data_IF_452428066506
#
_entry.id   IF_452428066506
#
_cell.length_a   1.000
_cell.length_b   1.000
_cell.length_c   1.000
_cell.angle_alpha   90.00
_cell.angle_beta   90.00
_cell.angle_gamma   90.00
#
_symmetry.space_group_name_H-M   'P 1'
#
loop_
_entity.id
_entity.type
_entity.pdbx_description
1 polymer ?
#
# COMPACT_ATOMS: atom_id res chain seq x y z
N UNK A 1 41.97 -35.34 1.08
CA UNK A 1 41.00 -35.40 1.04
C UNK A 1 41.01 -33.60 1.30
N UNK A 2 40.04 -33.13 0.90
CA UNK A 2 40.12 -31.68 0.29
C UNK A 2 38.99 -31.67 0.97
N UNK A 3 38.50 -30.09 2.16
CA UNK A 3 36.77 -30.54 2.57
C UNK A 3 37.03 -28.63 2.08
N UNK A 4 36.16 -28.89 1.43
CA UNK A 4 35.42 -27.41 0.62
C UNK A 4 34.48 -26.97 1.51
N UNK A 5 34.77 -25.71 2.51
CA UNK A 5 33.45 -25.25 3.14
C UNK A 5 32.76 -24.40 2.45
N UNK A 6 31.38 -24.79 2.36
CA UNK A 6 30.33 -24.12 1.92
C UNK A 6 30.14 -22.61 2.69
N UNK A 7 30.95 -21.21 2.70
CA UNK A 7 30.42 -20.36 3.42
C UNK A 7 29.01 -19.65 2.57
N UNK A 8 28.17 -19.98 3.33
CA UNK A 8 26.33 -19.53 3.21
C UNK A 8 27.02 -18.05 3.31
N UNK A 9 26.92 -17.05 2.24
CA UNK A 9 27.01 -15.36 2.73
C UNK A 9 25.26 -15.43 2.98
N UNK A 10 24.88 -15.05 4.30
CA UNK A 10 23.73 -14.56 4.50
C UNK A 10 23.58 -13.02 3.40
N UNK A 11 23.32 -12.90 2.60
CA UNK A 11 23.02 -11.74 2.12
C UNK A 11 21.92 -11.04 3.18
N UNK A 12 21.63 -10.32 4.08
CA UNK A 12 20.93 -9.21 4.83
C UNK A 12 20.37 -8.58 3.70
N UNK A 13 19.26 -8.78 3.68
CA UNK A 13 18.02 -7.99 2.93
C UNK A 13 18.18 -6.53 3.19
N UNK A 14 17.85 -5.49 2.81
CA UNK A 14 17.82 -4.31 2.84
C UNK A 14 16.41 -3.81 4.09
N UNK A 15 16.62 -3.52 5.48
CA UNK A 15 15.32 -3.74 6.25
C UNK A 15 14.89 -2.37 5.74
N UNK A 16 14.06 -2.32 4.81
CA UNK A 16 13.43 -1.06 4.11
C UNK A 16 11.72 -1.38 4.62
N UNK A 17 11.06 -0.44 5.25
CA UNK A 17 10.00 -0.91 5.20
C UNK A 17 9.14 -1.89 3.86
N UNK A 18 8.40 -2.76 4.22
CA UNK A 18 7.61 -3.31 2.94
C UNK A 18 6.39 -3.08 2.84
N UNK A 19 6.20 -2.91 1.22
CA UNK A 19 4.68 -2.46 0.83
C UNK A 19 3.43 -3.80 1.59
N UNK A 20 2.67 -3.02 1.88
CA UNK A 20 1.25 -3.86 2.54
C UNK A 20 0.25 -3.16 1.76
N UNK A 21 -0.42 -4.58 1.15
CA UNK A 21 -1.84 -4.65 0.40
C UNK A 21 -2.51 -5.52 0.59
N UNK A 22 -3.66 -5.13 -0.39
CA UNK A 22 -4.56 -6.36 0.07
C UNK A 22 -5.15 -7.19 -1.62
N UNK A 23 -5.01 -8.09 -1.33
CA UNK A 23 -4.46 -9.49 -2.56
C UNK A 23 -6.02 -10.15 -2.36
N UNK A 24 -6.91 -9.74 -3.47
CA UNK A 24 -8.30 -10.10 -3.49
C UNK A 24 -7.62 -11.87 -4.08
N UNK A 25 -8.78 -12.80 -4.05
CA UNK A 25 -8.30 -13.89 -4.53
C UNK A 25 -8.99 -13.78 -6.32
N UNK A 26 -10.29 -12.91 -6.13
CA UNK A 26 -10.24 -13.00 -7.52
C UNK A 26 -10.64 -10.99 -7.59
N UNK A 27 -11.03 -10.48 -8.61
CA UNK A 27 -11.49 -8.71 -8.73
C UNK A 27 -12.55 -8.57 -9.32
N UNK A 28 -12.94 -9.58 -10.10
CA UNK A 28 -14.46 -10.01 -10.29
C UNK A 28 -15.06 -11.14 -10.00
N UNK A 29 -16.40 -10.82 -9.61
CA UNK A 29 -17.03 -11.67 -8.28
C UNK A 29 -18.47 -11.56 -9.48
N UNK A 30 -19.12 -12.88 -9.40
CA UNK A 30 -20.36 -13.13 -9.58
C UNK A 30 -21.29 -12.35 -7.86
N UNK A 31 -22.45 -11.70 -8.37
CA UNK A 31 -22.95 -11.38 -7.05
C UNK A 31 -23.40 -12.18 -5.87
N UNK A 32 -23.13 -13.62 -6.27
CA UNK A 32 -24.13 -13.87 -4.96
C UNK A 32 -22.31 -14.98 -4.20
N UNK A 33 -20.94 -14.81 -5.07
CA UNK A 33 -20.03 -15.14 -4.86
C UNK A 33 -19.38 -14.16 -2.97
N UNK A 34 -18.73 -14.50 -2.05
CA UNK A 34 -17.75 -14.41 -1.34
C UNK A 34 -16.81 -13.40 -1.45
N UNK A 35 -16.52 -12.12 -1.27
CA UNK A 35 -15.51 -11.29 -1.32
C UNK A 35 -14.38 -12.05 -0.71
N UNK A 36 -13.38 -12.57 -1.12
CA UNK A 36 -12.13 -13.26 -0.14
C UNK A 36 -10.84 -11.83 -0.98
N UNK A 37 -10.14 -12.20 0.19
CA UNK A 37 -8.78 -11.56 0.38
C UNK A 37 -7.49 -11.76 1.04
N UNK A 38 -6.19 -11.64 0.67
CA UNK A 38 -5.41 -11.91 1.70
C UNK A 38 -5.13 -10.22 2.03
N UNK A 39 -4.36 -9.77 3.15
CA UNK A 39 -3.64 -9.21 3.40
C UNK A 39 -2.19 -9.36 3.55
N UNK A 40 -0.92 -9.03 2.79
CA UNK A 40 0.10 -9.48 2.11
C UNK A 40 0.94 -8.33 2.29
N UNK A 41 2.27 -8.71 2.91
CA UNK A 41 3.15 -7.79 3.37
C UNK A 41 4.65 -8.53 2.45
N UNK A 42 5.11 -7.46 2.17
CA UNK A 42 6.27 -8.27 0.94
C UNK A 42 6.72 -6.82 0.10
N UNK A 43 7.55 -7.63 -0.23
CA UNK A 43 8.22 -6.37 -2.08
C UNK A 43 8.17 -6.71 -3.28
N UNK A 44 8.25 -6.25 -4.21
CA UNK A 44 8.07 -6.79 -5.78
C UNK A 44 6.75 -7.31 -5.42
N UNK A 45 5.77 -6.83 -5.52
CA UNK A 45 4.56 -7.82 -5.55
C UNK A 45 4.24 -9.08 -4.63
N UNK A 46 5.20 -9.40 -4.01
CA UNK A 46 5.75 -10.60 -3.38
C UNK A 46 5.79 -10.68 -2.09
N UNK A 47 5.09 -11.62 -1.23
CA UNK A 47 4.82 -11.54 0.19
C UNK A 47 4.42 -12.55 1.18
N UNK A 48 4.07 -12.42 2.30
CA UNK A 48 3.81 -13.10 3.22
C UNK A 48 2.44 -13.00 3.63
N UNK A 49 1.18 -13.39 3.27
CA UNK A 49 0.24 -14.05 3.84
C UNK A 49 0.15 -13.65 5.20
N UNK A 50 -0.51 -12.21 5.80
CA UNK A 50 -1.04 -12.29 7.27
C UNK A 50 -2.20 -12.46 6.87
N UNK A 51 -2.12 -13.35 8.31
CA UNK A 51 -3.87 -13.74 9.27
C UNK A 51 -4.75 -12.86 9.56
N UNK A 52 -5.70 -12.89 9.90
CA UNK A 52 -6.99 -12.17 10.58
C UNK A 52 -6.33 -11.94 11.66
N UNK A 53 -5.48 -10.34 11.92
CA UNK A 53 -5.51 -10.80 13.75
C UNK A 53 -5.85 -9.01 14.06
N UNK A 54 -7.10 -8.47 14.51
CA UNK A 54 -7.76 -7.66 15.05
C UNK A 54 -6.72 -6.65 15.44
N UNK A 55 -5.92 -6.84 16.59
CA UNK A 55 -4.37 -5.67 17.27
C UNK A 55 -3.68 -5.11 16.25
N UNK A 56 -3.94 -6.19 14.83
CA UNK A 56 -2.73 -5.75 14.24
C UNK A 56 -3.35 -4.22 13.05
N UNK A 57 -4.77 -4.30 13.14
CA UNK A 57 -5.26 -3.03 12.07
C UNK A 57 -6.00 -1.78 13.00
N UNK A 58 -6.25 -0.64 12.65
CA UNK A 58 -7.13 0.08 13.33
C UNK A 58 -8.18 0.18 12.78
N UNK A 59 -8.74 -0.03 10.87
CA UNK A 59 -9.83 -0.18 10.13
C UNK A 59 -9.36 -1.71 9.51
N UNK A 60 -10.42 -2.30 8.78
CA UNK A 60 -10.82 -3.22 8.30
C UNK A 60 -12.13 -3.71 7.62
N UNK A 61 -12.61 -2.97 6.46
CA UNK A 61 -13.91 -2.65 6.19
C UNK A 61 -13.91 -2.77 4.47
N UNK A 62 -15.31 -3.55 3.88
CA UNK A 62 -15.36 -3.27 2.82
C UNK A 62 -16.51 -1.95 2.35
N UNK A 63 -16.43 -1.40 1.63
CA UNK A 63 -17.57 -0.11 1.21
C UNK A 63 -18.01 -0.91 0.18
N UNK A 64 -19.63 0.21 -0.32
CA UNK A 64 -19.47 0.01 -1.52
C UNK A 64 -21.05 1.32 -1.22
N UNK A 65 -20.64 1.81 -2.58
CA UNK A 65 -21.73 3.36 -2.38
C UNK A 65 -21.57 4.20 -1.38
N UNK A 66 -22.49 4.22 -0.57
CA UNK A 66 -22.49 4.95 0.88
C UNK A 66 -22.98 3.69 2.14
N UNK A 67 -23.28 2.55 1.49
CA UNK A 67 -22.72 1.25 2.66
C UNK A 67 -21.38 0.88 2.73
N UNK A 68 -21.21 0.91 4.00
CA UNK A 68 -19.93 -0.09 4.40
C UNK A 68 -20.30 -1.00 5.34
N UNK A 69 -19.19 -2.22 5.95
CA UNK A 69 -19.23 -3.61 6.50
C UNK A 69 -18.15 -3.44 6.92
N UNK A 70 -17.84 -3.76 8.18
CA UNK A 70 -16.52 -4.33 9.37
C UNK A 70 -16.31 -5.78 8.52
N UNK A 71 -15.40 -6.02 8.35
CA UNK A 71 -14.71 -7.19 8.07
C UNK A 71 -14.38 -8.33 9.41
N UNK A 72 -14.84 -9.13 9.43
CA UNK A 72 -15.25 -10.17 10.92
C UNK A 72 -15.64 -11.54 10.25
N UNK A 73 -13.97 -11.97 11.08
CA UNK A 73 -13.37 -13.07 10.82
C UNK A 73 -12.53 -13.88 12.08
N UNK A 74 -12.49 -15.27 12.23
CA UNK A 74 -11.79 -15.31 13.15
C UNK A 74 -10.44 -15.24 13.63
N UNK A 75 -9.24 -15.11 14.23
CA UNK A 75 -8.36 -14.88 14.92
C UNK A 75 -7.58 -16.04 14.21
N UNK A 76 -6.62 -15.61 13.31
CA UNK A 76 -5.55 -16.57 12.52
C UNK A 76 -6.59 -16.91 11.37
N UNK A 77 -8.02 -16.68 10.98
CA UNK A 77 -8.02 -17.02 9.20
C UNK A 77 -7.46 -16.63 8.32
N UNK A 78 -6.84 -17.45 7.31
CA UNK A 78 -6.32 -16.71 6.29
C UNK A 78 -7.17 -17.68 4.84
N UNK A 79 -7.81 -16.57 3.77
CA UNK A 79 -7.26 -15.24 3.56
C UNK A 79 -7.78 -14.54 5.43
N UNK A 80 -7.68 -13.38 4.96
CA UNK A 80 -8.07 -12.81 6.15
C UNK A 80 -9.54 -11.83 6.02
N UNK A 81 -9.88 -11.73 5.05
CA UNK A 81 -11.15 -11.32 4.08
C UNK A 81 -12.03 -12.46 4.18
N UNK A 82 -12.99 -12.55 4.38
CA UNK A 82 -13.87 -14.08 3.76
C UNK A 82 -15.37 -13.84 4.00
N UNK A 83 -16.10 -12.80 3.47
CA UNK A 83 -17.96 -12.42 3.80
C UNK A 83 -18.22 -12.35 2.31
N UNK A 84 -19.76 -12.00 2.63
CA UNK A 84 -20.20 -11.79 1.31
C UNK A 84 -20.17 -9.89 1.12
N UNK A 85 -19.83 -9.68 -0.14
CA UNK A 85 -19.89 -8.11 -0.64
C UNK A 85 -21.04 -7.63 0.16
N UNK A 86 -20.79 -6.40 0.11
CA UNK A 86 -21.90 -5.31 0.59
C UNK A 86 -22.79 -5.13 -0.45
N UNK A 87 -22.60 -4.49 -1.20
CA UNK A 87 -23.98 -4.64 -2.26
C UNK A 87 -22.91 -5.41 -3.82
N UNK A 88 -23.73 -5.27 -4.74
CA UNK A 88 -23.95 -5.54 -6.52
C UNK A 88 -22.77 -4.18 -6.71
N UNK A 89 -22.03 -3.99 -7.43
CA UNK A 89 -21.49 -2.88 -8.29
C UNK A 89 -19.93 -2.95 -7.63
N UNK A 90 -19.27 -1.97 -7.68
CA UNK A 90 -17.81 -1.46 -7.31
C UNK A 90 -17.92 -1.70 -5.35
N UNK A 91 -17.21 -2.33 -4.70
CA UNK A 91 -16.96 -2.96 -3.65
C UNK A 91 -14.68 -2.39 -3.43
N UNK A 92 -15.16 -1.35 -2.20
CA UNK A 92 -13.81 -1.19 -2.13
C UNK A 92 -13.22 -1.99 -0.41
N UNK A 93 -12.23 -2.73 -0.55
CA UNK A 93 -11.93 -3.27 0.99
C UNK A 93 -10.87 -2.53 1.39
N UNK A 94 -10.32 -1.87 2.41
CA UNK A 94 -9.61 -0.91 2.96
C UNK A 94 -9.48 -1.16 4.13
N UNK A 95 -8.19 -1.19 4.26
CA UNK A 95 -7.41 -1.55 5.71
C UNK A 95 -6.21 -0.81 5.90
N UNK A 96 -6.42 0.03 7.47
CA UNK A 96 -5.19 0.72 8.01
C UNK A 96 -4.73 -0.10 9.23
N UNK A 97 -3.28 -0.16 8.88
CA UNK A 97 -2.48 -0.85 9.87
C UNK A 97 -2.19 0.19 10.89
N UNK A 98 -1.88 -0.65 12.44
CA UNK A 98 -1.39 0.19 13.26
C UNK A 98 -0.21 0.32 13.16
N UNK A 99 0.30 1.47 13.74
CA UNK A 99 1.83 1.90 13.21
C UNK A 99 2.28 0.93 13.70
N UNK A 100 3.77 0.91 13.27
CA UNK A 100 5.17 0.10 13.95
C UNK A 100 6.36 0.63 13.48
N UNK A 101 7.39 0.17 14.36
CA UNK A 101 8.74 0.54 13.87
C UNK A 101 9.63 0.11 13.34
N UNK A 102 10.42 0.63 12.31
CA UNK A 102 11.50 0.50 11.80
C UNK A 102 13.30 0.71 12.43
N UNK A 103 14.30 0.48 12.85
CA UNK A 103 15.22 0.97 13.06
C UNK A 103 16.38 0.92 11.52
N UNK A 104 17.08 2.14 11.39
CA UNK A 104 17.99 2.18 10.59
C UNK A 104 19.32 2.08 11.47
N UNK A 105 20.14 1.09 11.09
CA UNK A 105 21.36 1.26 11.13
C UNK A 105 22.75 2.34 11.02
N UNK A 106 22.12 3.04 9.63
CA UNK A 106 22.72 4.48 9.42
C UNK A 106 22.27 5.15 8.82
N UNK A 107 22.75 6.36 8.47
CA UNK A 107 21.96 7.37 7.26
C UNK A 107 21.74 6.86 5.74
N UNK A 108 23.25 6.57 5.22
CA UNK A 108 23.15 5.78 4.12
C UNK A 108 21.98 4.96 3.81
N UNK A 109 21.37 3.84 4.64
CA UNK A 109 20.26 3.12 4.69
C UNK A 109 19.17 4.46 4.24
N UNK A 110 18.96 4.96 5.24
CA UNK A 110 17.55 5.57 5.29
C UNK A 110 17.89 7.06 3.91
N UNK A 111 18.98 7.33 3.62
CA UNK A 111 18.96 8.04 2.26
C UNK A 111 18.28 7.11 1.00
N UNK A 112 19.04 5.72 1.19
CA UNK A 112 18.77 5.06 -0.20
C UNK A 112 17.09 5.13 -0.06
N UNK A 113 16.33 5.06 0.92
CA UNK A 113 14.96 5.05 1.36
C UNK A 113 14.17 6.00 0.97
N UNK A 114 14.86 7.01 0.97
CA UNK A 114 14.73 8.85 0.21
C UNK A 114 14.75 8.83 -0.69
N UNK A 115 15.52 8.49 -1.65
CA UNK A 115 16.36 8.63 -3.21
C UNK A 115 14.80 7.76 -3.81
N UNK A 116 14.65 6.82 -3.00
CA UNK A 116 13.67 5.31 -3.48
C UNK A 116 12.39 5.72 -3.92
N UNK A 117 11.66 6.23 -2.61
CA UNK A 117 10.07 6.89 -2.63
C UNK A 117 9.99 8.24 -3.02
N UNK A 118 11.25 9.03 -3.41
CA UNK A 118 11.43 10.62 -3.69
C UNK A 118 11.11 11.57 -2.74
N UNK A 119 11.40 11.42 -1.34
CA UNK A 119 11.44 12.36 -0.14
C UNK A 119 12.27 13.29 -0.08
N UNK A 120 13.04 13.19 -0.72
CA UNK A 120 13.62 14.49 -0.57
C UNK A 120 15.06 14.20 -0.12
N UNK A 121 15.98 15.06 0.09
CA UNK A 121 17.13 15.22 1.21
C UNK A 121 16.75 15.58 2.31
N UNK A 122 17.04 15.10 3.36
CA UNK A 122 16.69 15.22 4.64
C UNK A 122 17.88 15.45 5.76
N UNK A 123 18.64 15.32 5.55
CA UNK A 123 20.09 15.22 6.37
C UNK A 123 20.37 16.57 7.11
N UNK A 124 20.08 17.98 6.83
CA UNK A 124 20.22 19.04 7.44
C UNK A 124 19.04 19.06 8.38
N UNK A 125 17.87 18.25 8.10
CA UNK A 125 16.70 18.53 8.93
C UNK A 125 16.91 17.81 10.45
N UNK A 126 17.36 16.57 9.80
CA UNK A 126 17.86 15.34 10.86
C UNK A 126 18.54 15.78 11.51
N UNK A 127 19.99 16.13 11.40
CA UNK A 127 20.54 16.90 12.23
C UNK A 127 20.16 17.73 13.18
N UNK A 128 19.66 19.12 12.47
CA UNK A 128 19.25 20.14 13.37
C UNK A 128 18.62 19.79 14.26
N UNK A 129 17.61 18.82 14.11
CA UNK A 129 16.81 18.24 15.14
C UNK A 129 17.40 17.24 16.32
N UNK A 130 18.88 17.45 16.50
CA UNK A 130 19.59 16.57 17.01
C UNK A 130 19.58 14.77 17.44
N UNK A 131 18.94 14.03 15.85
CA UNK A 131 19.38 12.96 15.85
C UNK A 131 20.71 12.10 15.59
N UNK A 132 20.79 11.55 15.98
CA UNK A 132 22.10 10.84 15.87
C UNK A 132 22.20 10.22 14.01
N UNK A 133 23.04 9.80 13.66
CA UNK A 133 23.03 9.31 12.07
C UNK A 133 23.26 7.93 11.80
N UNK A 134 22.95 7.02 13.26
CA UNK A 134 23.33 5.69 13.21
C UNK A 134 21.91 5.31 14.66
N UNK A 135 21.95 4.01 14.47
CA UNK A 135 20.61 3.48 15.15
C UNK A 135 19.32 4.70 15.89
N UNK A 136 18.67 5.40 14.28
CA UNK A 136 17.57 5.72 15.19
C UNK A 136 16.21 5.23 14.52
N UNK A 137 15.54 5.56 14.83
CA UNK A 137 14.52 4.96 14.33
C UNK A 137 13.03 5.85 13.31
N UNK A 138 12.01 4.68 12.90
CA UNK A 138 11.18 5.40 11.54
C UNK A 138 9.81 5.08 12.43
N UNK A 139 8.73 5.46 12.48
CA UNK A 139 8.05 4.70 13.11
C UNK A 139 7.04 5.14 11.18
N UNK A 140 6.27 4.39 11.14
CA UNK A 140 5.42 3.61 9.84
C UNK A 140 4.09 3.44 10.02
N UNK A 141 3.20 4.30 9.16
CA UNK A 141 1.76 3.78 8.85
C UNK A 141 1.16 3.03 7.21
N UNK A 142 0.55 2.19 7.21
CA UNK A 142 -0.39 1.79 6.23
C UNK A 142 -1.35 1.77 5.96
N UNK A 143 -1.81 2.17 5.15
CA UNK A 143 -3.38 2.71 4.41
C UNK A 143 -3.24 2.34 2.68
N UNK A 144 -4.34 0.71 3.07
CA UNK A 144 -4.82 -0.09 1.66
C UNK A 144 -5.71 -0.11 1.41
N UNK A 145 -6.01 0.11 0.03
CA UNK A 145 -7.15 -0.31 -0.71
C UNK A 145 -7.26 -1.13 -1.59
N UNK A 146 -8.50 -1.69 -2.21
CA UNK A 146 -8.32 -2.94 -2.92
C UNK A 146 -10.10 -2.61 -3.85
N UNK A 147 -10.04 -2.02 -4.79
CA UNK A 147 -11.15 -2.82 -5.79
C UNK A 147 -11.43 -3.67 -6.07
N UNK A 148 -13.04 -3.75 -6.23
CA UNK A 148 -13.76 -5.22 -6.44
C UNK A 148 -14.84 -4.92 -7.25
N UNK A 149 -15.30 -5.48 -8.26
CA UNK A 149 -16.33 -5.43 -8.82
C UNK A 149 -17.36 -6.65 -8.75
N UNK A 150 -18.47 -6.53 -8.59
CA UNK A 150 -19.46 -7.49 -7.87
C UNK A 150 -20.46 -7.45 -8.98
N UNK A 151 -20.60 -8.86 -9.83
CA UNK A 151 -21.55 -8.61 -10.85
C UNK A 151 -21.40 -7.89 -11.81
N UNK A 152 -22.23 -6.42 -11.95
CA UNK A 152 -21.60 -4.87 -12.91
C UNK A 152 -20.73 -4.36 -12.78
N UNK A 153 -20.42 -4.16 -11.51
CA UNK A 153 -19.15 -3.27 -10.95
C UNK A 153 -19.27 -2.39 -11.45
N UNK A 154 -20.68 -1.83 -10.99
CA UNK A 154 -20.68 -0.67 -11.28
C UNK A 154 -21.13 0.37 -10.15
N UNK A 155 -20.36 1.86 -10.34
CA UNK A 155 -19.97 2.92 -9.37
C UNK A 155 -18.31 3.46 -9.41
N UNK A 156 -18.14 4.07 -8.27
CA UNK A 156 -16.55 5.00 -8.53
C UNK A 156 -16.59 4.77 -7.19
N UNK A 157 -14.78 4.92 -6.57
CA UNK A 157 -14.36 5.01 -5.80
C UNK A 157 -14.51 6.43 -5.05
N UNK A 158 -14.19 6.67 -3.71
CA UNK A 158 -14.06 7.92 -3.16
C UNK A 158 -13.10 8.24 -2.23
N UNK A 159 -12.61 9.39 -1.86
CA UNK A 159 -11.73 9.39 -0.59
C UNK A 159 -12.71 8.75 0.71
N UNK A 160 -12.53 8.15 1.59
CA UNK A 160 -12.69 7.46 3.00
C UNK A 160 -11.98 7.94 4.00
N UNK A 161 -11.44 8.84 4.01
CA UNK A 161 -10.62 9.24 5.22
C UNK A 161 -9.41 8.81 5.63
N UNK A 162 -8.44 7.79 4.94
CA UNK A 162 -7.77 7.60 5.26
C UNK A 162 -6.80 8.65 5.25
N UNK A 163 -5.53 8.61 6.31
CA UNK A 163 -4.66 9.93 6.40
C UNK A 163 -3.62 10.62 5.37
N UNK A 164 -3.45 9.06 4.17
CA UNK A 164 -2.93 9.11 2.93
C UNK A 164 -3.60 8.42 2.44
N UNK A 165 -4.27 8.68 1.28
CA UNK A 165 -5.12 7.99 0.03
C UNK A 165 -4.81 7.68 -1.50
N UNK A 166 -5.21 6.89 -2.06
CA UNK A 166 -5.22 6.88 -3.61
C UNK A 166 -6.74 6.68 -3.96
N UNK A 167 -6.97 6.99 -4.72
CA UNK A 167 -8.36 6.89 -5.50
C UNK A 167 -8.76 7.01 -6.49
N UNK A 168 -9.33 5.92 -6.95
CA UNK A 168 -9.46 5.64 -8.18
C UNK A 168 -10.20 6.49 -9.38
N UNK A 169 -10.10 7.51 -10.03
CA UNK A 169 -11.00 8.12 -10.81
C UNK A 169 -11.59 7.60 -11.89
N UNK A 170 -10.82 6.42 -12.52
CA UNK A 170 -11.36 5.42 -13.16
C UNK A 170 -11.75 4.32 -12.65
N UNK A 171 -12.86 3.61 -13.03
CA UNK A 171 -13.41 2.35 -12.32
C UNK A 171 -12.93 1.15 -13.92
N UNK A 172 -11.85 0.47 -13.18
CA UNK A 172 -11.60 -0.01 -13.98
C UNK A 172 -12.32 -1.19 -14.72
N UNK A 173 -13.50 -1.72 -14.06
CA UNK A 173 -14.20 -2.67 -14.54
C UNK A 173 -15.75 -2.35 -15.73
N UNK A 174 -16.06 -0.98 -15.62
CA UNK A 174 -16.77 -0.47 -16.42
C UNK A 174 -16.54 0.38 -17.37
N UNK A 175 -15.22 1.34 -17.17
CA UNK A 175 -14.32 2.58 -17.87
C UNK A 175 -13.52 2.27 -19.17
N UNK A 176 -13.24 2.56 -20.20
CA UNK A 176 -12.31 2.44 -21.00
C UNK A 176 -11.03 2.66 -20.59
N UNK A 177 -10.20 1.72 -20.58
CA UNK A 177 -8.41 2.20 -20.02
C UNK A 177 -7.74 1.90 -20.76
N UNK A 178 -8.33 2.27 -22.10
CA UNK A 178 -7.11 2.70 -23.30
C UNK A 178 -6.39 3.65 -23.30
N UNK A 179 -6.25 5.14 -22.49
CA UNK A 179 -5.90 6.05 -21.99
C UNK A 179 -5.13 6.04 -20.44
N UNK A 180 -5.23 4.63 -20.00
CA UNK A 180 -4.95 4.63 -18.81
C UNK A 180 -6.01 4.78 -17.90
N UNK A 181 -5.49 3.91 -16.45
CA UNK A 181 -6.35 4.64 -15.34
C UNK A 181 -5.98 5.50 -14.58
N UNK A 182 -7.31 6.39 -14.65
CA UNK A 182 -6.53 7.94 -13.84
C UNK A 182 -7.05 7.67 -12.32
N UNK A 183 -5.95 7.98 -11.52
CA UNK A 183 -6.08 8.17 -9.65
C UNK A 183 -5.89 9.30 -9.38
N UNK A 184 -6.20 9.46 -8.41
CA UNK A 184 -5.78 10.66 -7.30
C UNK A 184 -5.05 10.17 -6.12
N UNK A 185 -3.95 11.08 -5.76
CA UNK A 185 -3.27 11.05 -4.55
C UNK A 185 -3.95 12.12 -3.59
N UNK A 186 -4.30 11.95 -2.32
CA UNK A 186 -4.54 12.56 -1.30
C UNK A 186 -3.10 12.56 -0.46
N UNK A 187 -2.91 13.39 0.65
CA UNK A 187 -2.60 13.30 1.86
C UNK A 187 -3.50 14.43 2.87
N UNK A 188 -4.29 13.47 3.70
CA UNK A 188 -5.18 14.37 4.80
C UNK A 188 -6.54 14.95 3.42
N UNK A 189 -6.61 16.27 3.52
CA UNK A 189 -7.60 16.23 2.56
C UNK A 189 -6.98 17.02 1.42
N UNK A 190 -6.28 17.21 1.31
CA UNK A 190 -5.43 17.84 -0.09
C UNK A 190 -4.99 17.00 -0.57
N UNK A 191 -4.87 17.62 -2.43
CA UNK A 191 -4.27 17.16 -3.36
C UNK A 191 -2.80 17.04 -3.11
N UNK A 192 -2.24 16.01 -3.71
CA UNK A 192 -0.44 15.63 -3.49
C UNK A 192 0.05 15.51 -5.28
N UNK A 193 0.17 17.10 -5.23
CA UNK A 193 1.01 17.27 -6.71
C UNK A 193 2.51 17.03 -6.42
N UNK A 194 2.88 16.80 -7.63
CA UNK A 194 3.73 16.59 -8.07
C UNK A 194 4.67 15.26 -7.29
N UNK A 195 4.16 14.27 -6.71
CA UNK A 195 4.11 13.41 -5.86
C UNK A 195 4.66 11.83 -6.73
N UNK A 196 5.47 10.98 -6.41
CA UNK A 196 5.63 9.27 -7.40
C UNK A 196 4.81 8.73 -6.76
N UNK A 197 4.30 8.20 -7.59
CA UNK A 197 3.43 6.59 -7.20
C UNK A 197 3.93 5.43 -8.09
N UNK A 198 4.50 4.79 -7.63
CA UNK A 198 5.15 3.48 -7.60
C UNK A 198 4.10 2.50 -8.15
N UNK A 199 4.39 1.88 -9.58
CA UNK A 199 3.63 1.08 -9.78
C UNK A 199 4.20 -0.63 -10.43
N UNK A 200 3.31 -1.17 -9.53
CA UNK A 200 3.75 -3.11 -9.66
C UNK A 200 2.98 -3.36 -10.59
N UNK A 201 3.15 -3.70 -11.97
CA UNK A 201 2.32 -4.09 -12.82
C UNK A 201 2.45 -5.96 -12.54
N UNK A 202 1.28 -6.92 -12.35
CA UNK A 202 2.23 -8.11 -12.46
C UNK A 202 0.95 -9.18 -13.51
N UNK A 203 2.02 -9.41 -14.48
CA UNK A 203 1.39 -9.98 -15.10
C UNK A 203 1.14 -11.53 -15.42
N UNK A 204 -0.05 -12.03 -15.78
CA UNK A 204 -0.58 -13.86 -15.94
C UNK A 204 0.50 -14.24 -15.69
N UNK A 205 1.79 -14.74 -15.73
CA UNK A 205 3.08 -15.41 -15.48
C UNK A 205 3.35 -14.75 -14.24
N UNK A 206 2.97 -14.23 -13.45
CA UNK A 206 3.50 -13.76 -12.14
C UNK A 206 4.76 -12.73 -12.56
N UNK A 207 5.62 -12.27 -13.51
CA UNK A 207 6.62 -11.56 -13.73
C UNK A 207 5.88 -10.22 -13.12
N UNK A 208 6.90 -9.42 -12.80
CA UNK A 208 6.12 -8.21 -12.17
C UNK A 208 7.43 -7.29 -12.94
N UNK A 209 6.64 -5.96 -13.60
CA UNK A 209 7.25 -5.07 -14.29
C UNK A 209 6.99 -3.82 -12.72
N UNK A 210 8.04 -3.05 -12.81
CA UNK A 210 8.08 -1.93 -11.83
C UNK A 210 7.92 -0.64 -12.70
N UNK A 211 7.43 0.73 -12.83
CA UNK A 211 7.33 1.87 -12.80
C UNK A 211 6.66 2.88 -12.24
N UNK A 212 7.26 4.17 -12.43
CA UNK A 212 6.64 5.26 -11.52
C UNK A 212 6.00 6.21 -12.62
N UNK A 213 4.70 6.87 -11.96
CA UNK A 213 4.01 7.97 -12.50
C UNK A 213 4.87 9.07 -11.33
N UNK A 214 4.25 9.93 -11.75
CA UNK A 214 3.78 11.33 -11.11
C UNK A 214 2.41 11.71 -11.04
N UNK A 215 2.06 12.46 -9.96
CA UNK A 215 0.88 13.48 -9.90
C UNK A 215 1.00 15.02 -10.93
N UNK A 216 0.33 15.50 -11.65
CA UNK A 216 0.45 16.78 -11.65
C UNK A 216 -0.31 17.68 -10.88
N UNK A 217 -0.30 18.96 -11.10
CA UNK A 217 -1.12 20.12 -10.20
C UNK A 217 -2.20 19.71 -9.57
N UNK A 218 -3.11 19.15 -10.32
CA UNK A 218 -4.76 18.44 -9.45
C UNK A 218 -4.49 17.03 -8.50
N UNK A 219 -2.62 16.80 -8.15
CA UNK A 219 -2.81 15.83 -7.71
C UNK A 219 -3.08 14.14 -8.27
N UNK A 220 -3.25 14.18 -9.87
CA UNK A 220 -3.74 13.22 -10.65
C UNK A 220 -2.56 12.44 -11.43
N UNK A 221 -2.60 11.47 -11.38
CA UNK A 221 -1.98 10.45 -11.97
C UNK A 221 -2.37 9.65 -13.14
N UNK A 222 -1.92 9.04 -14.63
CA UNK A 222 -2.69 8.69 -15.48
C UNK A 222 -0.93 7.43 -15.06
N UNK A 223 -2.09 5.56 -14.91
CA UNK A 223 -1.28 4.76 -15.29
C UNK A 223 -1.64 4.01 -16.18
N UNK A 224 -0.70 3.28 -16.95
CA UNK A 224 -0.81 3.07 -18.62
C UNK A 224 -0.94 1.16 -17.68
N UNK A 225 -1.99 1.14 -18.44
CA UNK A 225 -2.71 -0.70 -18.07
C UNK A 225 -2.35 -1.36 -19.05
N UNK A 226 -2.57 -2.37 -18.51
CA UNK A 226 -2.84 -3.84 -19.96
C UNK A 226 -3.36 -4.46 -19.35
N UNK A 227 -4.11 -5.13 -20.51
CA UNK A 227 -5.76 -6.09 -20.03
C UNK A 227 -4.96 -7.39 -19.59
N UNK A 228 -5.93 -8.09 -18.10
CA UNK A 228 -5.78 -9.47 -17.89
C UNK A 228 -4.16 -9.13 -16.44
N UNK A 229 -3.71 -8.24 -16.28
CA UNK A 229 -2.74 -7.74 -15.06
C UNK A 229 -3.09 -7.25 -13.90
N UNK A 230 -2.94 -7.64 -12.63
CA UNK A 230 -2.86 -7.06 -11.78
C UNK A 230 -1.96 -5.41 -11.20
N UNK A 231 -2.72 -5.39 -10.58
CA UNK A 231 -1.66 -3.64 -10.40
C UNK A 231 -1.68 -3.55 -8.81
N UNK A 232 -0.53 -3.14 -8.14
CA UNK A 232 -0.49 -1.78 -6.89
C UNK A 232 0.58 -0.93 -7.66
N UNK A 233 -0.20 -0.14 -6.58
CA UNK A 233 0.20 1.73 -6.65
C UNK A 233 0.23 1.98 -5.18
N UNK A 234 1.63 1.96 -4.46
CA UNK A 234 1.97 2.94 -3.63
C UNK A 234 3.04 3.85 -3.60
N UNK A 235 2.55 5.08 -2.92
CA UNK A 235 3.06 6.43 -2.76
C UNK A 235 3.10 6.77 -1.32
N UNK A 236 4.38 7.21 -0.78
CA UNK A 236 4.62 7.60 0.71
C UNK A 236 4.82 9.05 0.81
N UNK A 237 4.32 9.26 1.94
CA UNK A 237 4.43 10.52 2.63
C UNK A 237 5.71 10.84 4.17
N UNK A 238 6.38 11.48 3.80
CA UNK A 238 7.23 11.68 4.91
C UNK A 238 7.01 12.33 5.80
N UNK A 239 6.69 12.81 7.19
CA UNK A 239 7.29 13.60 8.03
C UNK A 239 8.02 13.59 9.26
N UNK A 240 7.36 14.75 9.94
CA UNK A 240 8.20 14.50 11.75
C UNK A 240 6.83 13.88 12.04
N UNK A 241 7.32 12.83 13.30
CA UNK A 241 6.33 12.60 14.27
C UNK A 241 5.40 13.53 14.64
N UNK A 242 4.26 13.44 15.29
CA UNK A 242 3.36 14.26 16.13
C UNK A 242 4.44 13.94 17.58
N UNK A 243 4.37 14.74 18.56
CA UNK A 243 5.12 15.19 19.95
C UNK A 243 4.87 13.84 20.47
N UNK A 244 3.91 13.68 21.12
CA UNK A 244 3.06 12.49 21.46
C UNK A 244 3.55 11.12 20.96
N UNK A 245 3.62 10.94 19.48
CA UNK A 245 3.94 9.75 18.76
C UNK A 245 5.59 9.51 18.72
N UNK A 246 6.24 10.67 18.65
CA UNK A 246 7.92 11.02 18.35
C UNK A 246 8.19 10.19 20.36
N UNK A 247 7.48 10.55 21.16
CA UNK A 247 7.75 10.02 23.04
C UNK A 247 7.19 8.78 22.80
N UNK A 248 6.57 8.44 22.35
CA UNK A 248 5.96 7.16 22.63
C UNK A 248 6.65 5.57 21.94
N UNK A 249 7.42 6.55 20.57
CA UNK A 249 8.17 5.18 19.89
C UNK A 249 10.10 5.55 19.52
N UNK A 250 10.01 7.05 19.89
CA UNK A 250 11.72 7.32 19.51
C UNK A 250 12.17 7.47 18.22
N UNK A 251 10.73 7.79 17.84
CA UNK A 251 10.98 7.81 16.50
C UNK A 251 11.79 9.28 15.73
N UNK A 252 12.60 9.42 15.00
CA UNK A 252 12.96 10.36 14.27
C UNK A 252 11.97 11.11 13.33
N UNK A 253 12.01 9.94 12.61
CA UNK A 253 11.16 10.37 11.20
C UNK A 253 9.20 9.01 11.42
N UNK A 254 8.42 9.62 10.52
CA UNK A 254 7.34 9.02 10.31
C UNK A 254 6.66 9.24 8.60
N UNK A 255 6.80 7.65 8.53
CA UNK A 255 6.02 7.43 7.32
C UNK A 255 5.00 7.07 7.19
N UNK A 256 4.25 7.66 6.17
CA UNK A 256 2.77 6.99 5.75
C UNK A 256 2.48 6.59 4.59
N UNK A 257 2.00 5.39 4.39
CA UNK A 257 2.09 4.27 3.07
C UNK A 257 0.93 4.62 2.66
N UNK A 258 0.23 4.92 1.51
CA UNK A 258 -0.86 4.65 0.41
C UNK A 258 -0.87 3.67 -0.27
N UNK A 259 -2.08 2.58 -0.82
CA UNK A 259 -1.51 1.62 -1.52
C UNK A 259 -3.16 1.07 -1.92
N UNK A 260 -2.92 0.70 -3.42
CA UNK A 260 -4.15 0.84 -3.79
C UNK A 260 -3.82 -0.52 -4.96
N UNK A 261 -4.75 -2.13 -5.39
CA UNK A 261 -4.58 -2.64 -6.00
C UNK A 261 -5.81 -2.83 -6.38
N UNK A 262 -5.76 -3.22 -8.12
CA UNK A 262 -6.66 -3.34 -8.60
C UNK A 262 -6.32 -4.34 -10.05
N UNK A 263 -7.08 -5.02 -10.74
CA UNK A 263 -6.99 -5.91 -11.99
C UNK A 263 -7.65 -4.97 -13.27
N UNK A 264 -6.92 -5.00 -14.86
CA UNK A 264 -7.52 -4.28 -15.70
C UNK A 264 -8.16 -5.02 -16.67
N UNK A 265 -9.03 -5.35 -16.56
CA UNK A 265 -9.89 -6.42 -17.32
C UNK A 265 -9.47 -6.42 -18.28
#
# INVERSE_FOLDING_TARGET
MLKISFFLGLVAAPVAAHELWIEPLEYQLEAETKLTAHIVNGQDFAGVQLPFVPRRFVHFVVLSGDKFQKVTSRIGDSPALNQSPVAKGLNIVAYQAHSQTVGYENWEKFQKFLDHKDLGDQLDNHESRGFPLEDFKEVYSRYSKSLVAVGDGAGSDKQIGLETEIVALTNPYTEDLSSGMKVQLYYRKDVRADAQIEVFEKALDDSVNIFLVRTDADGIATVPVKAGHDYMLDAVVLREPAEQLAADTGAAWETLWANMTFMAP
#
